data_IF_426898223981
#
_entry.id   IF_426898223981
#
_cell.length_a   1.000
_cell.length_b   1.000
_cell.length_c   1.000
_cell.angle_alpha   90.00
_cell.angle_beta   90.00
_cell.angle_gamma   90.00
#
_symmetry.space_group_name_H-M   'P 1'
#
loop_
_entity.id
_entity.type
_entity.pdbx_description
1 polymer ?
#
# COMPACT_ATOMS: atom_id res chain seq x y z
N UNK A 1 -37.29 -42.01 -79.67
CA UNK A 1 -35.67 -41.53 -78.48
C UNK A 1 -36.11 -40.35 -78.39
N UNK A 2 -36.03 -39.72 -77.52
CA UNK A 2 -35.38 -38.45 -77.10
C UNK A 2 -35.74 -38.59 -75.28
N UNK A 3 -34.60 -38.29 -74.65
CA UNK A 3 -34.43 -38.92 -73.07
C UNK A 3 -34.86 -37.03 -72.19
N UNK A 4 -35.88 -37.28 -71.01
CA UNK A 4 -35.74 -35.74 -70.58
C UNK A 4 -34.97 -36.52 -69.27
N UNK A 5 -34.00 -35.47 -68.78
CA UNK A 5 -32.91 -35.67 -68.07
C UNK A 5 -34.10 -35.17 -66.41
N UNK A 6 -34.10 -35.99 -65.12
CA UNK A 6 -34.10 -35.47 -64.20
C UNK A 6 -32.80 -34.47 -63.44
N UNK A 7 -33.43 -33.01 -63.02
CA UNK A 7 -32.37 -32.14 -62.84
C UNK A 7 -32.65 -32.27 -61.42
N UNK A 8 -31.43 -32.52 -60.58
CA UNK A 8 -31.13 -32.61 -58.76
C UNK A 8 -30.76 -31.40 -58.41
N UNK A 9 -31.78 -30.63 -58.10
CA UNK A 9 -31.19 -29.49 -57.47
C UNK A 9 -31.19 -29.54 -55.76
N UNK A 10 -29.31 -29.53 -55.74
CA UNK A 10 -29.13 -29.35 -54.73
C UNK A 10 -28.96 -27.72 -53.99
N UNK A 11 -29.96 -27.65 -53.08
CA UNK A 11 -29.99 -26.52 -52.48
C UNK A 11 -29.02 -26.48 -50.91
N UNK A 12 -28.09 -25.89 -51.04
CA UNK A 12 -27.29 -25.17 -50.25
C UNK A 12 -28.01 -24.30 -49.35
N UNK A 13 -28.11 -24.62 -48.16
CA UNK A 13 -28.74 -23.73 -47.18
C UNK A 13 -26.82 -23.09 -46.32
N UNK A 14 -26.78 -22.05 -47.11
CA UNK A 14 -25.95 -20.84 -46.38
C UNK A 14 -26.62 -20.69 -44.29
N UNK A 15 -25.56 -21.22 -43.74
CA UNK A 15 -25.42 -20.69 -42.54
C UNK A 15 -25.40 -19.30 -42.08
N UNK A 16 -25.97 -18.08 -41.34
CA UNK A 16 -25.37 -17.05 -41.53
C UNK A 16 -24.52 -16.97 -40.45
N UNK A 17 -23.70 -16.15 -41.18
CA UNK A 17 -21.73 -16.07 -40.11
C UNK A 17 -22.44 -14.63 -39.39
N UNK A 18 -22.54 -15.19 -37.86
CA UNK A 18 -23.13 -14.65 -36.65
C UNK A 18 -21.33 -13.31 -37.03
N UNK A 19 -21.04 -12.52 -37.14
CA UNK A 19 -20.23 -11.41 -37.16
C UNK A 19 -20.19 -11.23 -35.39
N UNK A 20 -18.65 -12.04 -34.74
CA UNK A 20 -18.62 -11.55 -33.91
C UNK A 20 -18.13 -9.83 -33.64
N UNK A 21 -18.68 -8.82 -33.11
CA UNK A 21 -19.04 -7.33 -32.33
C UNK A 21 -16.96 -7.77 -32.12
N UNK A 22 -16.56 -6.78 -32.82
CA UNK A 22 -14.81 -6.36 -32.46
C UNK A 22 -15.13 -5.81 -30.96
N UNK A 23 -15.38 -6.34 -29.58
CA UNK A 23 -15.47 -5.79 -28.67
C UNK A 23 -14.38 -4.59 -28.56
N UNK A 24 -14.38 -3.45 -28.59
CA UNK A 24 -13.87 -1.96 -28.34
C UNK A 24 -13.41 -2.50 -27.04
N UNK A 25 -11.84 -2.16 -26.41
CA UNK A 25 -11.65 -2.01 -25.38
C UNK A 25 -12.56 -0.92 -24.29
N UNK A 26 -13.32 -1.03 -23.17
CA UNK A 26 -13.83 -0.25 -22.32
C UNK A 26 -13.38 1.06 -22.12
N UNK A 27 -14.00 2.17 -22.15
CA UNK A 27 -13.66 3.07 -22.26
C UNK A 27 -12.97 3.66 -20.81
N UNK A 28 -12.43 4.54 -20.36
CA UNK A 28 -12.27 4.82 -18.98
C UNK A 28 -12.65 5.92 -18.40
N UNK A 29 -14.03 5.78 -18.82
CA UNK A 29 -14.96 7.66 -18.19
C UNK A 29 -15.50 6.57 -16.67
N UNK A 30 -15.77 7.98 -16.16
CA UNK A 30 -16.70 8.11 -14.81
C UNK A 30 -17.65 7.37 -14.73
N UNK A 31 -19.06 7.64 -15.98
CA UNK A 31 -20.10 6.33 -15.71
C UNK A 31 -19.26 5.06 -15.64
N UNK A 32 -19.03 4.76 -16.94
CA UNK A 32 -18.21 3.14 -17.13
C UNK A 32 -17.46 2.63 -15.87
N UNK A 33 -16.77 3.64 -15.32
CA UNK A 33 -15.80 3.02 -13.77
C UNK A 33 -17.14 3.06 -12.64
N UNK A 34 -17.64 4.03 -12.18
CA UNK A 34 -18.79 4.02 -11.31
C UNK A 34 -19.92 2.93 -11.03
N UNK A 35 -20.33 2.06 -12.79
CA UNK A 35 -21.31 1.43 -12.97
C UNK A 35 -20.48 0.11 -13.05
N UNK A 36 -19.41 -0.32 -13.18
CA UNK A 36 -18.42 -1.14 -13.26
C UNK A 36 -19.12 -2.85 -12.77
N UNK A 37 -19.12 -3.75 -13.28
CA UNK A 37 -19.47 -4.86 -12.89
C UNK A 37 -18.63 -5.63 -11.80
N UNK A 38 -18.77 -6.76 -11.04
CA UNK A 38 -17.57 -7.15 -10.55
C UNK A 38 -16.84 -7.58 -11.77
N UNK A 39 -15.49 -7.62 -11.83
CA UNK A 39 -14.35 -7.78 -12.88
C UNK A 39 -14.57 -9.12 -12.88
N UNK A 40 -14.20 -9.84 -14.12
CA UNK A 40 -13.94 -11.59 -13.80
C UNK A 40 -12.65 -11.83 -13.77
N UNK A 41 -12.31 -12.81 -12.50
CA UNK A 41 -10.87 -13.70 -12.35
C UNK A 41 -10.14 -13.45 -13.32
N UNK A 42 -9.02 -12.74 -13.92
CA UNK A 42 -8.34 -12.85 -15.07
C UNK A 42 -6.99 -14.34 -15.30
N UNK A 43 -7.65 -15.51 -16.35
CA UNK A 43 -7.37 -16.29 -16.63
C UNK A 43 -5.72 -15.84 -17.03
N UNK A 44 -5.38 -17.01 -15.86
CA UNK A 44 -3.73 -17.33 -16.63
C UNK A 44 -3.45 -17.63 -17.53
N UNK A 45 -2.91 -16.50 -17.97
CA UNK A 45 -2.37 -16.53 -19.86
C UNK A 45 -1.58 -17.96 -20.04
N UNK A 46 -2.17 -19.40 -20.92
CA UNK A 46 -1.77 -20.46 -20.77
C UNK A 46 -0.67 -20.18 -22.40
N UNK A 47 0.48 -20.16 -22.11
CA UNK A 47 1.59 -19.42 -23.00
C UNK A 47 2.86 -19.71 -22.41
N UNK A 48 4.38 -20.07 -23.13
CA UNK A 48 5.65 -19.55 -22.59
C UNK A 48 5.78 -18.27 -23.08
N UNK A 49 5.22 -17.12 -23.07
CA UNK A 49 5.72 -16.14 -23.52
C UNK A 49 5.33 -14.78 -22.56
N UNK A 50 5.98 -14.17 -21.99
CA UNK A 50 6.34 -13.04 -21.10
C UNK A 50 4.74 -12.24 -21.07
N UNK A 51 4.35 -12.32 -20.13
CA UNK A 51 3.16 -11.80 -19.58
C UNK A 51 2.99 -10.54 -20.02
N UNK A 52 1.83 -10.26 -20.81
CA UNK A 52 1.62 -8.71 -21.91
C UNK A 52 0.90 -8.12 -20.43
N UNK A 53 1.22 -6.59 -19.96
CA UNK A 53 1.07 -6.18 -18.83
C UNK A 53 -0.73 -6.52 -18.65
N UNK A 54 -0.66 -6.42 -18.07
CA UNK A 54 -2.07 -6.45 -17.15
C UNK A 54 -3.04 -5.06 -17.37
N UNK A 55 -3.98 -5.51 -18.31
CA UNK A 55 -4.69 -3.91 -19.02
C UNK A 55 -5.75 -3.78 -18.06
N UNK A 56 -5.62 -2.10 -18.05
CA UNK A 56 -6.49 -1.72 -16.65
C UNK A 56 -7.99 -1.83 -16.95
N UNK A 57 -8.45 -2.23 -15.95
CA UNK A 57 -10.26 -2.65 -15.92
C UNK A 57 -10.99 -1.67 -15.14
N UNK A 58 -12.06 -1.58 -15.58
CA UNK A 58 -12.96 -0.38 -14.92
C UNK A 58 -13.52 -1.28 -13.38
N UNK A 59 -14.07 -2.45 -13.52
CA UNK A 59 -14.30 -3.08 -12.10
C UNK A 59 -12.89 -3.31 -11.22
N UNK A 60 -11.87 -4.02 -11.34
CA UNK A 60 -10.85 -3.98 -10.58
C UNK A 60 -10.49 -2.36 -10.03
N UNK A 61 -10.16 -1.42 -11.07
CA UNK A 61 -10.55 0.27 -10.62
C UNK A 61 -11.42 0.68 -9.29
N UNK A 62 -12.77 0.35 -9.88
CA UNK A 62 -13.69 0.59 -8.95
C UNK A 62 -13.40 -0.41 -7.42
N UNK A 63 -13.12 -1.56 -6.86
CA UNK A 63 -12.85 -2.20 -6.11
C UNK A 63 -11.83 -1.92 -5.26
N UNK A 64 -10.59 -1.01 -5.82
CA UNK A 64 -9.70 -0.57 -5.43
C UNK A 64 -9.39 0.83 -4.48
N UNK A 65 -10.72 1.26 -5.59
CA UNK A 65 -11.25 2.58 -4.67
C UNK A 65 -12.09 2.54 -3.54
N UNK A 66 -12.79 1.63 -3.88
CA UNK A 66 -13.76 1.17 -2.18
C UNK A 66 -13.40 0.84 -1.64
N UNK A 67 -12.12 -0.44 -1.27
CA UNK A 67 -11.21 -0.40 -0.66
C UNK A 67 -10.57 0.97 0.11
N UNK A 68 -9.67 1.68 -0.41
CA UNK A 68 -9.14 2.06 -0.18
C UNK A 68 -9.91 3.56 0.60
N UNK A 69 -10.94 3.85 0.68
CA UNK A 69 -11.91 4.35 1.22
C UNK A 69 -12.14 3.98 2.60
N UNK A 70 -12.13 2.71 2.52
CA UNK A 70 -12.37 1.90 3.73
C UNK A 70 -10.99 1.48 4.73
N UNK A 71 -9.85 1.77 4.02
CA UNK A 71 -8.40 1.94 4.87
C UNK A 71 -8.37 0.80 4.77
N UNK A 72 -8.12 -0.02 3.63
CA UNK A 72 -7.85 -1.72 3.35
C UNK A 72 -7.42 -1.00 1.81
N UNK A 73 -6.24 -0.30 2.10
CA UNK A 73 -5.07 0.34 0.80
C UNK A 73 -4.98 -0.99 -0.07
N UNK A 74 -4.49 -0.73 -0.90
CA UNK A 74 -4.79 -1.92 -2.28
C UNK A 74 -2.86 -0.96 -2.67
N UNK A 75 -2.56 0.38 -2.12
CA UNK A 75 -1.45 0.67 -2.15
C UNK A 75 -1.75 2.24 -3.46
N UNK A 76 -0.65 1.69 -4.53
CA UNK A 76 -1.11 2.80 -5.73
C UNK A 76 -2.21 1.93 -6.75
N UNK A 77 -3.29 2.93 -6.48
CA UNK A 77 -4.61 2.32 -7.42
C UNK A 77 -4.14 2.73 -9.01
N UNK A 78 -3.78 1.29 -9.75
CA UNK A 78 -3.57 0.83 -10.57
C UNK A 78 -4.72 0.30 -11.77
N UNK A 79 -6.14 0.03 -11.09
CA UNK A 79 -6.93 -0.37 -11.96
C UNK A 79 -6.66 -2.36 -12.56
N UNK A 80 -5.68 -3.04 -11.88
CA UNK A 80 -5.09 -4.31 -12.19
C UNK A 80 -5.75 -5.26 -11.34
N UNK A 81 -5.46 -6.36 -11.53
CA UNK A 81 -5.22 -7.75 -10.48
C UNK A 81 -4.00 -7.82 -10.35
N UNK A 82 -3.72 -7.61 -9.02
CA UNK A 82 -2.13 -7.89 -8.32
C UNK A 82 -2.35 -8.03 -6.76
N UNK A 83 -1.01 -8.56 -6.65
CA UNK A 83 -0.53 -8.72 -5.09
C UNK A 83 -1.46 -8.14 -3.86
N UNK A 84 -1.07 -6.80 -3.93
CA UNK A 84 -1.60 -5.67 -3.05
C UNK A 84 -3.08 -5.85 -3.23
N UNK A 85 -3.90 -5.96 -4.36
CA UNK A 85 -5.26 -5.72 -4.04
C UNK A 85 -5.60 -6.86 -3.73
N UNK A 86 -5.09 -8.29 -3.61
CA UNK A 86 -5.38 -9.59 -3.24
C UNK A 86 -5.35 -9.41 -1.58
N UNK A 87 -4.07 -8.63 -1.39
CA UNK A 87 -3.90 -8.66 0.47
C UNK A 87 -5.19 -7.44 0.87
N UNK A 88 -5.60 -6.28 0.26
CA UNK A 88 -6.65 -5.76 0.89
C UNK A 88 -7.63 -6.26 0.80
N UNK A 89 -8.20 -6.74 -0.33
CA UNK A 89 -9.05 -7.88 -0.21
C UNK A 89 -9.48 -8.91 1.22
N UNK A 90 -7.80 -9.72 1.35
CA UNK A 90 -8.09 -10.53 2.88
C UNK A 90 -8.10 -9.84 4.09
N UNK A 91 -7.75 -8.40 3.91
CA UNK A 91 -8.03 -7.62 5.02
C UNK A 91 -8.90 -6.84 5.32
N UNK A 92 -9.78 -6.50 4.01
CA UNK A 92 -11.19 -6.49 4.23
C UNK A 92 -12.49 -7.53 4.65
N UNK A 93 -11.94 -8.70 4.21
CA UNK A 93 -12.75 -9.72 4.38
C UNK A 93 -12.65 -10.28 5.46
N UNK A 94 -11.79 -10.26 6.72
CA UNK A 94 -11.46 -10.17 7.45
C UNK A 94 -12.25 -9.69 9.04
N UNK A 95 -12.11 -8.14 8.30
CA UNK A 95 -13.05 -7.42 9.01
C UNK A 95 -14.43 -7.36 9.05
N UNK A 96 -14.71 -7.81 7.45
CA UNK A 96 -16.20 -8.14 7.48
C UNK A 96 -16.61 -9.57 8.30
N UNK A 97 -16.14 -10.10 8.68
CA UNK A 97 -15.99 -11.42 9.22
C UNK A 97 -16.42 -12.58 7.93
N UNK A 98 -16.07 -12.08 6.68
CA UNK A 98 -16.11 -13.23 5.80
C UNK A 98 -15.47 -13.79 5.15
N UNK A 99 -15.75 -14.98 4.14
CA UNK A 99 -14.28 -15.99 4.09
C UNK A 99 -13.57 -15.10 3.81
N UNK A 100 -12.40 -15.40 4.60
CA UNK A 100 -10.68 -15.16 3.73
C UNK A 100 -10.06 -15.79 2.54
N UNK A 101 -10.66 -15.45 1.28
CA UNK A 101 -10.07 -15.83 -0.15
C UNK A 101 -9.06 -14.95 -0.44
N UNK A 102 -8.47 -13.83 -0.14
CA UNK A 102 -8.14 -12.73 -0.68
C UNK A 102 -8.42 -12.64 -2.07
N UNK A 103 -10.14 -13.29 -2.78
CA UNK A 103 -10.29 -13.03 -4.22
C UNK A 103 -11.51 -12.19 -4.06
N UNK A 104 -11.79 -11.68 -5.25
CA UNK A 104 -12.94 -10.77 -4.99
C UNK A 104 -13.87 -11.82 -5.96
N UNK A 105 -14.69 -12.33 -4.72
CA UNK A 105 -16.24 -12.96 -4.93
C UNK A 105 -17.42 -12.04 -4.74
N UNK A 106 -18.19 -12.88 -4.82
CA UNK A 106 -19.89 -12.01 -4.76
C UNK A 106 -20.30 -11.43 -3.54
N UNK A 107 -19.77 -12.07 -2.33
CA UNK A 107 -20.19 -11.70 -1.12
C UNK A 107 -19.49 -10.63 -0.78
N UNK A 108 -17.83 -10.37 -1.14
CA UNK A 108 -16.66 -9.52 -0.78
C UNK A 108 -17.17 -8.07 -1.73
N UNK A 109 -17.31 -8.30 -3.43
CA UNK A 109 -18.45 -7.38 -3.75
C UNK A 109 -19.52 -6.77 -3.65
N UNK A 110 -20.42 -7.44 -2.83
CA UNK A 110 -21.55 -7.14 -2.20
C UNK A 110 -21.24 -6.09 -0.92
N UNK A 111 -20.49 -6.32 -0.19
CA UNK A 111 -19.97 -5.43 0.92
C UNK A 111 -19.29 -4.64 0.75
N UNK A 112 -18.44 -4.59 -0.44
CA UNK A 112 -17.88 -3.23 -1.01
C UNK A 112 -18.51 -2.33 -1.97
N UNK A 113 -19.88 -2.44 -2.33
CA UNK A 113 -20.54 -1.66 -2.88
C UNK A 113 -21.84 -1.42 -2.43
N UNK A 114 -21.58 -1.78 -0.68
CA UNK A 114 -22.16 -0.88 0.66
C UNK A 114 -22.00 0.34 0.56
N UNK A 115 -20.92 0.98 -0.27
CA UNK A 115 -20.25 2.50 -0.49
C UNK A 115 -21.00 2.79 -1.80
N UNK A 116 -21.93 3.23 -2.18
CA UNK A 116 -22.73 3.63 -2.90
C UNK A 116 -22.57 5.32 -4.13
N UNK A 117 -21.50 5.22 -3.45
CA UNK A 117 -21.03 6.94 -3.31
C UNK A 117 -19.84 6.59 -4.95
N UNK A 118 -20.25 7.68 -6.03
CA UNK A 118 -19.68 7.19 -7.30
C UNK A 118 -17.77 6.97 -7.21
N UNK A 119 -17.16 6.19 -7.69
CA UNK A 119 -15.63 6.26 -7.14
C UNK A 119 -15.00 6.83 -8.18
N UNK A 120 -15.47 7.58 -8.83
CA UNK A 120 -14.48 8.26 -9.54
C UNK A 120 -15.15 9.94 -9.25
N UNK A 121 -14.22 11.38 -9.31
CA UNK A 121 -14.85 12.51 -9.42
C UNK A 121 -14.30 12.81 -10.52
N UNK A 122 -14.55 14.36 -11.22
CA UNK A 122 -13.97 15.43 -11.33
C UNK A 122 -13.56 16.37 -10.06
N UNK A 123 -12.08 16.45 -10.65
CA UNK A 123 -10.93 17.62 -9.86
C UNK A 123 -10.26 19.02 -10.94
N UNK A 124 -11.27 20.36 -10.55
CA UNK A 124 -10.47 21.21 -11.19
C UNK A 124 -9.32 21.85 -10.66
N UNK A 125 -8.37 21.70 -11.44
CA UNK A 125 -6.92 22.09 -11.31
C UNK A 125 -7.01 23.47 -10.83
N UNK A 126 -6.18 23.72 -9.87
CA UNK A 126 -6.49 25.26 -9.41
C UNK A 126 -4.97 25.61 -9.45
N UNK A 127 -5.38 27.32 -9.60
CA UNK A 127 -3.71 28.03 -9.89
C UNK A 127 -2.90 27.60 -8.45
N UNK A 128 -3.17 27.64 -6.91
CA UNK A 128 -2.78 26.84 -5.95
C UNK A 128 -1.91 26.07 -6.23
N UNK A 129 -2.55 24.95 -6.73
CA UNK A 129 -1.28 23.39 -7.35
C UNK A 129 -0.59 23.63 -7.84
N UNK A 130 -1.06 24.51 -8.84
CA UNK A 130 0.39 24.53 -10.12
C UNK A 130 1.42 25.62 -9.57
N UNK A 131 0.78 26.17 -8.50
CA UNK A 131 2.48 26.80 -7.65
C UNK A 131 3.06 26.03 -6.79
N UNK A 132 2.91 24.66 -6.64
CA UNK A 132 3.63 23.53 -6.66
C UNK A 132 3.69 23.26 -4.76
N UNK A 133 4.66 22.30 -4.29
CA UNK A 133 6.09 22.53 -4.19
C UNK A 133 6.05 21.81 -5.44
N UNK A 134 6.94 22.28 -6.23
CA UNK A 134 7.60 21.67 -7.11
C UNK A 134 9.37 21.54 -7.26
N UNK A 135 10.06 20.56 -7.30
CA UNK A 135 11.23 20.64 -8.19
C UNK A 135 11.61 20.28 -9.47
N UNK A 136 12.73 20.54 -10.16
CA UNK A 136 12.78 20.34 -11.79
C UNK A 136 13.30 19.23 -11.80
N UNK A 137 14.50 19.07 -11.10
CA UNK A 137 15.44 17.92 -11.20
C UNK A 137 15.79 17.52 -9.39
N UNK A 138 15.47 15.88 -9.46
CA UNK A 138 16.05 15.23 -7.70
C UNK A 138 17.52 14.56 -8.81
N UNK A 139 18.56 14.58 -7.82
CA UNK A 139 19.39 13.72 -8.50
C UNK A 139 19.60 12.57 -7.64
N UNK A 140 19.95 11.58 -8.59
CA UNK A 140 20.10 9.82 -7.69
C UNK A 140 21.00 9.27 -6.41
N UNK A 141 22.00 10.57 -6.48
CA UNK A 141 22.65 10.36 -5.29
C UNK A 141 22.24 11.00 -4.40
N UNK A 142 22.44 10.26 -3.41
CA UNK A 142 21.99 11.03 -1.95
C UNK A 142 22.78 12.04 -1.46
N UNK A 143 24.07 12.27 -1.36
CA UNK A 143 24.86 13.13 -1.66
C UNK A 143 24.87 14.58 -2.21
N UNK A 144 24.33 14.18 -3.58
CA UNK A 144 23.94 15.00 -4.43
C UNK A 144 22.01 15.73 -4.09
N UNK A 145 21.53 15.13 -3.34
CA UNK A 145 20.03 15.04 -2.83
C UNK A 145 20.53 16.12 -1.38
N UNK A 146 21.03 15.75 -0.49
CA UNK A 146 21.64 16.51 0.40
C UNK A 146 21.82 18.08 0.25
N UNK A 147 22.32 18.91 -1.11
CA UNK A 147 22.35 19.85 -1.60
C UNK A 147 21.12 20.52 -1.81
N UNK A 148 20.09 19.77 -1.94
CA UNK A 148 18.24 20.48 -2.26
C UNK A 148 17.83 21.08 -0.85
N UNK A 149 17.22 22.18 -0.68
CA UNK A 149 16.29 22.84 -0.04
C UNK A 149 15.47 22.14 0.47
N UNK A 150 14.67 21.47 -0.55
CA UNK A 150 13.47 20.14 -0.54
C UNK A 150 13.33 19.57 -1.61
N UNK A 151 13.08 17.91 -0.99
CA UNK A 151 12.65 17.19 -2.01
C UNK A 151 11.07 16.98 -2.27
N UNK A 152 10.47 18.05 -3.70
CA UNK A 152 9.31 18.35 -3.30
C UNK A 152 8.93 17.21 -4.80
N UNK A 153 7.67 17.54 -5.44
CA UNK A 153 7.18 16.77 -6.54
C UNK A 153 7.67 17.08 -7.96
N UNK A 154 8.51 16.30 -8.60
CA UNK A 154 9.23 16.72 -10.04
C UNK A 154 7.75 17.49 -10.81
N UNK A 155 6.57 17.50 -10.96
CA UNK A 155 5.49 17.27 -11.89
C UNK A 155 3.97 17.54 -10.80
N UNK A 156 3.42 18.43 -11.62
CA UNK A 156 2.25 18.07 -11.04
C UNK A 156 1.42 16.78 -11.29
N UNK A 157 1.53 16.53 -12.10
CA UNK A 157 1.20 14.71 -12.32
C UNK A 157 1.28 13.93 -11.26
N UNK A 158 2.83 13.59 -11.11
CA UNK A 158 3.06 13.25 -9.82
C UNK A 158 2.64 13.69 -8.24
N UNK A 159 2.18 14.89 -7.97
CA UNK A 159 1.18 15.61 -7.15
C UNK A 159 0.09 15.08 -7.01
N UNK A 160 -1.07 15.11 -8.28
CA UNK A 160 -1.97 14.69 -7.93
C UNK A 160 -2.32 13.31 -8.07
N UNK A 161 -1.12 12.25 -8.77
CA UNK A 161 -0.96 10.91 -8.42
C UNK A 161 -1.22 10.64 -6.75
N UNK A 162 -0.03 11.61 -6.42
CA UNK A 162 -0.10 11.50 -4.48
C UNK A 162 -1.49 11.56 -3.83
N UNK A 163 -2.15 12.44 -4.49
CA UNK A 163 -3.29 13.17 -3.91
C UNK A 163 -4.50 12.05 -4.09
N UNK A 164 -4.80 11.87 -4.85
CA UNK A 164 -5.67 10.44 -5.48
C UNK A 164 -5.65 9.34 -5.19
N UNK A 165 -4.35 8.87 -4.91
CA UNK A 165 -3.26 7.36 -4.46
C UNK A 165 -3.65 7.02 -5.64
N UNK A 166 -3.79 7.26 -6.62
CA UNK A 166 -3.31 6.57 -7.98
C UNK A 166 -1.91 6.14 -8.67
N UNK A 167 -1.56 5.42 -9.05
CA UNK A 167 -0.25 5.58 -10.15
C UNK A 167 -0.50 6.66 -11.47
N UNK A 168 0.45 7.29 -11.36
CA UNK A 168 0.65 8.57 -12.78
C UNK A 168 0.40 7.62 -14.20
N UNK A 169 0.79 6.27 -14.68
CA UNK A 169 0.22 5.68 -15.71
C UNK A 169 -1.09 5.36 -16.07
N UNK A 170 -2.12 5.68 -15.24
CA UNK A 170 -3.57 5.24 -14.73
C UNK A 170 -3.75 6.26 -14.58
N UNK A 171 -3.19 7.30 -14.11
CA UNK A 171 -3.93 9.23 -14.05
C UNK A 171 -3.96 9.64 -15.87
N UNK A 172 -2.39 9.42 -16.43
CA UNK A 172 -2.76 9.63 -17.83
C UNK A 172 -3.65 9.06 -18.73
N UNK A 173 -3.76 8.32 -18.26
CA UNK A 173 -5.26 7.08 -19.25
C UNK A 173 -6.28 7.47 -18.54
N UNK A 174 -6.63 7.87 -17.58
CA UNK A 174 -7.98 8.87 -16.96
C UNK A 174 -7.90 9.84 -17.93
N UNK A 175 -6.66 10.87 -18.19
CA UNK A 175 -7.12 11.74 -18.91
C UNK A 175 -6.06 12.09 -19.71
N UNK A 176 -6.48 11.47 -20.48
CA UNK A 176 -5.39 11.45 -22.31
C UNK A 176 -4.97 12.61 -22.86
N UNK A 177 -6.28 14.15 -22.58
CA UNK A 177 -6.27 14.78 -23.08
C UNK A 177 -5.19 16.21 -22.14
N UNK A 178 -5.11 15.69 -21.40
CA UNK A 178 -4.78 16.70 -19.90
C UNK A 178 -2.96 17.18 -19.74
N UNK A 179 -3.20 18.17 -19.48
CA UNK A 179 -1.36 18.38 -19.70
C UNK A 179 -1.14 18.44 -17.95
N UNK A 180 -1.86 18.53 -17.34
CA UNK A 180 -2.03 18.75 -16.09
C UNK A 180 -1.42 20.53 -15.07
N UNK A 181 -1.30 21.26 -15.98
CA UNK A 181 -0.10 22.26 -16.12
C UNK A 181 -1.11 23.35 -16.21
N UNK A 182 -2.21 23.40 -16.43
CA UNK A 182 -3.43 24.75 -16.60
C UNK A 182 -4.27 24.79 -15.86
N UNK A 183 -4.64 26.28 -15.25
CA UNK A 183 -5.61 26.49 -14.13
C UNK A 183 -7.25 26.56 -14.89
N UNK A 184 -8.11 25.57 -14.42
CA UNK A 184 -9.10 25.44 -14.70
C UNK A 184 -9.33 23.91 -16.19
N UNK A 185 -8.23 23.56 -15.87
CA UNK A 185 -8.22 21.99 -16.18
C UNK A 185 -8.76 21.21 -15.67
N UNK A 186 -10.01 20.14 -16.24
CA UNK A 186 -10.90 18.98 -15.44
C UNK A 186 -10.15 17.62 -15.17
N UNK A 187 -9.63 17.17 -14.35
CA UNK A 187 -9.21 15.73 -13.81
C UNK A 187 -10.15 15.30 -13.59
N UNK A 188 -10.63 13.84 -14.19
CA UNK A 188 -11.10 12.12 -14.02
C UNK A 188 -10.26 11.96 -12.43
N UNK A 189 -10.68 11.97 -11.49
CA UNK A 189 -9.76 10.68 -10.62
C UNK A 189 -10.56 10.13 -9.52
N UNK A 190 -9.84 9.12 -8.88
CA UNK A 190 -10.48 8.32 -8.13
C UNK A 190 -10.81 8.98 -6.50
N UNK A 191 -11.98 9.13 -6.28
CA UNK A 191 -13.13 9.38 -4.98
C UNK A 191 -11.99 9.06 -3.73
N UNK A 192 -10.97 8.88 -3.47
CA UNK A 192 -10.08 8.21 -2.15
C UNK A 192 -10.45 9.13 -1.04
N UNK A 193 -11.92 9.96 -0.76
CA UNK A 193 -12.41 10.52 0.56
C UNK A 193 -12.80 9.12 1.82
N UNK A 194 -12.09 9.04 2.54
CA UNK A 194 -12.01 8.20 4.13
C UNK A 194 -13.05 8.71 5.06
N UNK A 195 -14.40 8.19 4.84
CA UNK A 195 -15.89 8.82 5.80
C UNK A 195 -15.16 8.91 7.18
N UNK A 196 -15.70 9.37 7.99
CA UNK A 196 -15.63 9.14 9.81
C UNK A 196 -14.22 9.70 10.51
N UNK A 197 -14.30 10.47 11.54
CA UNK A 197 -13.42 10.08 12.47
C UNK A 197 -12.36 8.37 12.26
N UNK A 198 -11.17 8.98 11.70
CA UNK A 198 -9.84 7.68 11.82
C UNK A 198 -9.96 7.31 13.45
N UNK A 199 -9.91 5.68 13.20
CA UNK A 199 -10.04 4.92 15.07
C UNK A 199 -8.87 5.19 15.14
N UNK A 200 -8.95 5.20 16.27
CA UNK A 200 -7.91 5.08 17.76
C UNK A 200 -7.09 4.09 18.12
N UNK A 201 -5.92 4.03 16.91
CA UNK A 201 -5.13 2.65 17.08
C UNK A 201 -4.21 2.49 17.90
N UNK A 202 -4.36 1.23 18.53
CA UNK A 202 -3.55 0.72 19.77
C UNK A 202 -2.31 0.13 19.53
N UNK A 203 -2.70 -0.91 18.45
CA UNK A 203 -1.88 -1.67 17.99
C UNK A 203 -1.41 -1.92 16.66
N UNK A 204 -0.25 -1.61 16.30
CA UNK A 204 -0.02 -2.06 14.61
C UNK A 204 1.04 -3.43 14.58
N UNK A 205 0.40 -4.75 13.56
CA UNK A 205 1.22 -5.77 13.45
C UNK A 205 1.65 -5.34 11.76
N UNK A 206 3.10 -5.78 11.69
CA UNK A 206 3.88 -5.98 10.59
C UNK A 206 4.34 -6.88 10.16
N UNK A 207 3.15 -7.78 9.41
CA UNK A 207 3.30 -8.65 8.57
C UNK A 207 4.68 -9.20 7.55
N UNK A 208 5.97 -9.93 8.25
CA UNK A 208 6.94 -9.78 6.99
C UNK A 208 6.67 -10.51 5.87
N UNK A 209 6.18 -11.71 6.13
CA UNK A 209 5.59 -12.87 5.09
C UNK A 209 4.74 -12.33 3.71
N UNK A 210 3.67 -11.82 4.66
CA UNK A 210 2.48 -11.18 3.84
C UNK A 210 2.92 -9.78 3.12
N UNK A 211 3.69 -9.01 3.82
CA UNK A 211 4.39 -7.55 3.52
C UNK A 211 3.11 -7.34 3.70
N UNK A 212 2.23 -6.39 4.68
CA UNK A 212 1.27 -5.56 5.03
C UNK A 212 1.45 -5.27 6.27
N UNK A 213 1.60 -4.44 6.36
CA UNK A 213 0.83 -3.78 8.19
C UNK A 213 -0.44 -3.43 7.94
N UNK A 214 -0.87 -4.01 9.69
CA UNK A 214 -1.96 -3.84 10.09
C UNK A 214 -2.62 -3.32 11.26
N UNK A 215 -3.42 -2.23 11.20
CA UNK A 215 -3.46 -1.34 12.31
C UNK A 215 -4.96 -1.78 12.96
N UNK A 216 -5.17 -1.90 14.67
CA UNK A 216 -5.99 -2.84 15.55
C UNK A 216 -6.39 -1.36 16.47
N UNK A 217 -7.79 -1.05 16.58
CA UNK A 217 -8.87 -0.94 17.68
C UNK A 217 -8.35 -1.11 19.16
N UNK A 218 -8.57 -0.87 20.35
CA UNK A 218 -7.97 -0.85 21.65
C UNK A 218 -9.24 -2.30 21.88
N UNK A 219 -9.86 -2.48 21.25
CA UNK A 219 -11.08 -3.60 21.42
C UNK A 219 -10.88 -5.06 20.51
N UNK A 220 -9.82 -5.16 19.86
CA UNK A 220 -8.40 -5.60 18.50
C UNK A 220 -9.72 -6.03 17.41
N UNK A 221 -10.47 -5.18 17.01
CA UNK A 221 -10.68 -4.98 15.47
C UNK A 221 -10.04 -4.37 14.89
N UNK A 222 -9.37 -5.07 13.26
CA UNK A 222 -8.93 -4.88 12.42
C UNK A 222 -9.62 -3.67 12.16
N UNK A 223 -8.74 -1.98 12.02
CA UNK A 223 -9.41 -0.91 11.36
C UNK A 223 -8.36 -0.32 10.05
N UNK A 224 -7.83 -0.91 10.03
CA UNK A 224 -6.73 -0.48 8.23
C UNK A 224 -5.79 -1.63 8.30
N UNK A 225 -5.41 -1.64 7.00
CA UNK A 225 -4.51 -2.73 6.13
C UNK A 225 -3.86 -1.64 5.18
N UNK A 226 -2.33 -1.58 5.16
CA UNK A 226 -1.42 -1.31 4.31
C UNK A 226 -0.46 -2.18 3.75
N UNK A 227 -0.59 -2.33 2.10
CA UNK A 227 0.64 -3.05 1.88
C UNK A 227 2.19 -2.42 1.98
N UNK A 228 3.52 -2.93 2.60
CA UNK A 228 4.55 -2.45 2.80
C UNK A 228 5.65 -3.36 1.71
N UNK A 229 6.93 -2.42 1.59
CA UNK A 229 8.36 -2.81 1.71
C UNK A 229 8.56 -3.10 3.06
N UNK A 230 9.29 -4.36 3.04
CA UNK A 230 9.85 -4.85 4.67
C UNK A 230 11.47 -4.92 4.35
N UNK A 231 12.05 -5.32 4.97
CA UNK A 231 13.68 -5.88 5.13
C UNK A 231 13.37 -7.50 3.86
N UNK A 232 14.92 -7.16 3.26
CA UNK A 232 15.09 -7.99 2.74
C UNK A 232 15.48 -9.38 3.78
N UNK A 233 15.69 -10.60 3.11
CA UNK A 233 16.63 -11.33 4.28
C UNK A 233 17.88 -11.42 4.43
N UNK A 234 18.74 -10.79 3.71
CA UNK A 234 20.21 -9.79 3.70
C UNK A 234 19.81 -8.53 4.64
N UNK A 235 19.32 -8.23 4.69
CA UNK A 235 18.74 -6.87 5.97
C UNK A 235 17.56 -7.11 6.25
N UNK A 236 17.00 -8.20 7.11
CA UNK A 236 15.45 -8.23 7.81
C UNK A 236 15.01 -7.20 8.60
N UNK A 237 14.05 -6.81 8.70
CA UNK A 237 13.16 -6.16 10.06
C UNK A 237 13.60 -7.21 11.17
N UNK A 238 13.39 -6.47 11.94
CA UNK A 238 13.75 -7.04 13.74
C UNK A 238 12.25 -7.81 13.84
N UNK A 239 12.32 -8.82 14.74
CA UNK A 239 10.95 -9.80 15.15
C UNK A 239 10.93 -8.90 16.53
N UNK A 240 9.28 -9.21 17.20
CA UNK A 240 9.18 -8.88 18.25
C UNK A 240 8.25 -7.76 18.54
N UNK A 241 7.87 -7.26 19.86
CA UNK A 241 7.24 -6.84 19.97
C UNK A 241 7.93 -5.46 20.41
N UNK A 242 7.57 -3.76 20.06
CA UNK A 242 7.97 -2.83 19.71
C UNK A 242 6.93 -1.63 20.55
N UNK A 243 7.52 -0.47 20.30
CA UNK A 243 6.45 0.47 20.85
C UNK A 243 6.58 1.96 19.55
N UNK A 244 5.52 2.69 19.43
CA UNK A 244 6.01 3.80 18.63
C UNK A 244 6.19 4.81 19.71
N UNK A 245 7.18 5.57 19.55
CA UNK A 245 7.93 6.27 20.20
C UNK A 245 7.81 8.11 19.73
N UNK A 246 7.56 8.14 18.43
CA UNK A 246 7.12 9.32 17.97
C UNK A 246 6.36 9.05 16.58
N UNK A 247 5.92 10.60 15.81
CA UNK A 247 5.32 10.83 14.46
C UNK A 247 5.95 12.59 14.14
N UNK A 248 7.27 12.24 13.04
CA UNK A 248 7.75 13.45 12.90
C UNK A 248 7.14 13.72 11.21
N UNK A 249 6.46 14.74 10.89
CA UNK A 249 5.73 15.07 9.56
C UNK A 249 6.90 15.71 8.96
N UNK A 250 6.92 15.65 7.57
CA UNK A 250 7.70 16.20 6.88
C UNK A 250 9.63 16.33 7.34
N UNK A 251 9.59 14.89 7.60
CA UNK A 251 11.17 14.80 8.45
C UNK A 251 12.13 15.22 7.30
N UNK A 252 13.43 15.12 8.12
CA UNK A 252 14.43 15.87 7.88
C UNK A 252 15.22 14.14 7.43
N UNK A 253 16.06 13.78 6.29
CA UNK A 253 16.49 12.51 6.55
C UNK A 253 17.90 12.79 7.03
N UNK A 254 18.35 11.76 8.15
CA UNK A 254 20.03 11.89 8.57
C UNK A 254 20.69 10.45 8.21
N UNK A 255 21.69 10.90 7.21
CA UNK A 255 22.25 9.96 6.95
C UNK A 255 23.52 9.28 7.64
N UNK A 256 24.08 8.38 8.30
CA UNK A 256 25.18 7.66 8.76
C UNK A 256 26.15 7.20 7.98
N UNK A 257 27.16 7.60 7.86
CA UNK A 257 28.22 6.84 6.62
C UNK A 257 28.27 5.09 7.43
N UNK A 258 28.16 4.85 8.84
CA UNK A 258 28.41 3.59 9.60
C UNK A 258 27.45 2.53 8.62
N UNK A 259 26.11 3.08 7.77
CA UNK A 259 25.28 2.04 6.85
C UNK A 259 25.39 1.70 6.01
N UNK A 260 26.99 2.24 5.52
CA UNK A 260 27.68 2.19 4.18
C UNK A 260 26.40 1.89 2.47
N UNK A 261 25.87 2.68 2.32
CA UNK A 261 24.24 2.63 1.36
C UNK A 261 25.55 2.15 0.09
N UNK A 262 24.98 1.37 -0.80
CA UNK A 262 25.48 0.77 -1.92
C UNK A 262 25.76 2.52 -2.87
N UNK A 263 26.32 2.98 -3.44
CA UNK A 263 26.61 3.74 -4.35
C UNK A 263 26.99 5.43 -3.58
N UNK A 264 26.72 5.30 -2.32
CA UNK A 264 27.34 6.56 -1.38
C UNK A 264 28.28 6.50 -0.33
N UNK A 265 29.22 7.49 -1.30
CA UNK A 265 30.80 7.46 -0.86
C UNK A 265 31.04 8.52 0.57
N UNK A 266 29.98 9.23 1.11
CA UNK A 266 30.32 9.81 1.81
C UNK A 266 31.05 9.24 3.62
N UNK A 267 31.90 9.99 3.43
CA UNK A 267 32.80 9.76 5.11
C UNK A 267 31.56 10.33 6.56
N UNK A 268 31.54 11.44 6.29
CA UNK A 268 30.80 11.93 7.23
C UNK A 268 29.18 11.94 7.34
N UNK A 269 28.72 12.15 8.45
CA UNK A 269 27.16 12.07 8.56
C UNK A 269 26.90 13.60 7.42
N UNK A 270 25.23 13.57 7.06
CA UNK A 270 25.32 14.38 6.39
C UNK A 270 23.26 14.52 6.39
N UNK A 271 22.55 15.52 6.13
CA UNK A 271 21.30 15.57 5.71
C UNK A 271 20.78 15.53 4.48
N UNK A 272 19.68 14.93 4.49
CA UNK A 272 18.87 15.20 3.29
C UNK A 272 17.26 16.55 4.09
N UNK A 273 17.06 17.10 2.91
CA UNK A 273 16.11 17.53 3.15
C UNK A 273 14.49 16.98 2.65
N UNK A 274 13.42 17.79 3.83
CA UNK A 274 12.32 16.83 3.92
C UNK A 274 11.33 16.92 2.54
N UNK A 275 10.74 16.11 1.88
CA UNK A 275 9.54 16.48 1.35
C UNK A 275 8.79 14.71 0.71
N UNK A 276 8.06 14.98 0.11
CA UNK A 276 7.52 13.73 -0.22
C UNK A 276 8.27 13.04 -1.27
N UNK A 277 9.01 13.27 -1.77
CA UNK A 277 10.48 12.53 -2.28
C UNK A 277 11.43 12.14 -1.54
N UNK A 278 11.55 12.82 -0.45
CA UNK A 278 12.43 12.17 0.78
C UNK A 278 12.93 10.73 0.69
N UNK A 279 14.01 10.15 1.41
CA UNK A 279 14.52 8.94 1.13
C UNK A 279 13.21 8.16 2.22
N UNK A 280 12.70 9.24 3.11
CA UNK A 280 11.91 8.44 4.08
C UNK A 280 10.36 9.30 4.11
N UNK A 281 9.95 9.69 2.51
CA UNK A 281 8.69 10.02 2.21
C UNK A 281 8.36 11.25 3.02
N UNK A 282 7.12 11.46 3.33
CA UNK A 282 6.50 13.03 3.77
C UNK A 282 5.78 12.41 5.31
N UNK A 283 6.63 11.54 5.88
CA UNK A 283 6.46 11.15 7.41
C UNK A 283 6.77 9.85 8.19
N UNK A 284 7.65 10.25 9.21
CA UNK A 284 8.31 9.25 9.90
C UNK A 284 7.67 8.28 10.97
N UNK A 285 7.62 7.54 11.61
CA UNK A 285 6.99 6.89 13.15
C UNK A 285 8.01 6.54 13.26
N UNK A 286 8.53 6.85 14.34
CA UNK A 286 9.82 5.97 14.57
C UNK A 286 9.63 4.73 15.84
N UNK A 287 10.05 4.18 16.28
CA UNK A 287 10.06 2.49 16.88
C UNK A 287 11.46 2.63 18.02
N UNK A 288 10.68 1.83 18.89
CA UNK A 288 11.46 1.65 19.99
C UNK A 288 12.86 1.06 19.77
N UNK A 289 12.84 0.21 19.12
CA UNK A 289 14.05 -0.57 18.25
C UNK A 289 14.78 0.69 17.55
N UNK A 290 16.35 0.91 18.60
CA UNK A 290 16.99 2.10 17.41
C UNK A 290 17.45 2.35 16.04
N UNK A 291 16.97 3.29 15.31
CA UNK A 291 17.02 3.21 13.41
C UNK A 291 16.18 2.52 13.05
N UNK A 292 14.99 2.06 13.48
CA UNK A 292 14.32 1.42 12.32
C UNK A 292 12.43 2.24 12.70
N UNK A 293 12.02 2.31 11.90
CA UNK A 293 11.25 3.32 11.55
C UNK A 293 9.71 2.80 10.53
N UNK A 294 8.40 3.51 10.73
CA UNK A 294 7.68 3.43 9.51
C UNK A 294 7.61 4.64 8.97
N UNK A 295 7.50 4.29 7.38
CA UNK A 295 7.72 5.95 6.65
C UNK A 295 7.60 5.95 5.47
N UNK A 296 6.99 6.97 5.07
CA UNK A 296 6.59 7.40 3.84
C UNK A 296 7.51 6.88 2.53
N UNK A 297 7.55 7.02 0.98
CA UNK A 297 8.36 6.43 0.00
C UNK A 297 8.43 7.98 -1.03
N UNK A 298 9.26 8.09 -2.03
CA UNK A 298 9.21 8.37 -3.21
C UNK A 298 8.83 7.64 -4.05
N UNK A 299 8.47 6.50 -4.39
CA UNK A 299 8.25 5.50 -5.14
C UNK A 299 7.36 4.75 -4.76
N UNK A 300 5.90 5.23 -4.23
CA UNK A 300 4.57 4.43 -4.08
C UNK A 300 4.20 3.55 -4.93
N UNK A 301 4.66 3.43 -6.11
CA UNK A 301 4.05 2.42 -7.22
C UNK A 301 4.95 0.81 -6.95
N UNK A 302 5.77 1.45 -5.72
CA UNK A 302 7.29 -0.09 -5.71
C UNK A 302 6.90 -0.34 -4.48
N UNK A 303 5.72 -0.27 -3.58
CA UNK A 303 5.62 -0.44 -2.38
C UNK A 303 4.98 -2.15 -2.59
N UNK A 304 5.55 -3.11 -2.03
CA UNK A 304 5.06 -4.69 -1.65
C UNK A 304 6.01 -5.38 -3.04
N UNK A 305 6.43 -4.24 -3.70
CA UNK A 305 7.24 -5.15 -5.33
C UNK A 305 8.81 -4.99 -5.26
N UNK A 306 9.16 -4.86 -3.78
CA UNK A 306 10.97 -4.69 -3.66
C UNK A 306 10.69 -4.81 -2.21
N UNK A 307 12.03 -5.07 -2.18
CA UNK A 307 12.22 -4.99 -0.45
C UNK A 307 12.88 -3.95 0.04
N UNK A 308 12.97 -3.37 1.39
CA UNK A 308 14.17 -2.14 1.87
C UNK A 308 15.47 -3.04 2.51
N UNK A 309 15.98 -2.02 2.93
CA UNK A 309 17.30 -2.32 4.51
C UNK A 309 17.22 -2.02 5.63
N UNK A 310 15.68 -2.73 6.04
CA UNK A 310 15.40 -3.12 7.38
C UNK A 310 13.95 -2.24 7.95
N UNK A 311 13.60 -1.05 7.46
CA UNK A 311 12.60 -0.31 7.63
C UNK A 311 11.22 -0.79 6.86
N UNK A 312 10.07 -0.33 7.84
CA UNK A 312 8.54 -0.54 6.86
C UNK A 312 8.75 0.71 5.91
N UNK A 313 8.26 0.52 4.85
CA UNK A 313 7.77 1.16 3.70
C UNK A 313 6.32 1.45 3.16
N UNK A 314 5.67 2.47 3.42
CA UNK A 314 4.53 2.75 2.97
C UNK A 314 4.46 3.95 1.71
N UNK A 315 3.12 3.68 1.19
CA UNK A 315 3.21 4.96 0.57
C UNK A 315 2.67 6.05 0.89
N UNK A 316 3.21 7.68 0.49
CA UNK A 316 2.73 8.31 1.46
C UNK A 316 1.36 8.72 2.05
N UNK A 317 0.54 8.83 1.12
CA UNK A 317 -1.05 8.58 1.75
C UNK A 317 -1.55 7.74 2.92
N UNK A 318 -0.71 6.37 2.87
CA UNK A 318 -0.91 5.59 3.57
C UNK A 318 -0.21 5.47 5.04
N UNK A 319 0.71 6.07 4.81
CA UNK A 319 1.87 6.92 6.69
C UNK A 319 1.21 7.83 7.13
N UNK A 320 0.65 8.63 6.38
CA UNK A 320 -0.10 9.89 6.78
C UNK A 320 -1.43 9.87 7.21
N UNK A 321 -2.13 8.39 7.14
CA UNK A 321 -3.29 8.23 7.59
C UNK A 321 -3.03 7.27 8.84
N UNK A 322 -1.74 6.22 9.05
CA UNK A 322 -1.70 5.88 9.91
C UNK A 322 -0.96 6.68 11.07
N UNK A 323 -0.30 7.33 10.56
CA UNK A 323 -0.13 8.52 11.17
C UNK A 323 -0.61 9.53 12.21
N UNK A 324 -2.42 9.74 11.51
CA UNK A 324 -3.43 10.10 12.36
C UNK A 324 -3.63 9.50 13.19
N UNK A 325 -3.53 8.23 13.07
CA UNK A 325 -4.31 7.12 14.22
C UNK A 325 -3.90 6.39 15.34
N UNK A 326 -2.35 6.83 15.05
CA UNK A 326 -1.29 6.04 16.02
C UNK A 326 -0.91 7.43 17.00
N UNK A 327 -0.61 7.11 18.00
CA UNK A 327 -0.06 7.67 19.38
C UNK A 327 1.32 6.99 20.01
N UNK A 328 2.29 7.97 20.72
CA UNK A 328 3.43 7.82 21.33
C UNK A 328 2.66 6.91 22.32
N UNK A 329 3.59 5.32 22.65
CA UNK A 329 2.97 4.09 22.84
C UNK A 329 1.95 3.13 22.45
N UNK A 330 1.58 3.51 20.95
CA UNK A 330 0.59 2.67 20.65
C UNK A 330 1.75 1.20 20.24
N UNK A 331 1.69 -0.18 20.33
CA UNK A 331 2.09 -1.29 20.39
C UNK A 331 2.76 -1.36 18.92
N UNK A 332 3.88 -1.65 18.49
CA UNK A 332 4.15 -2.21 17.36
C UNK A 332 5.12 -3.43 17.21
N UNK A 333 3.96 -4.60 16.62
CA UNK A 333 4.43 -6.02 16.64
C UNK A 333 4.95 -6.61 15.25
N UNK A 334 5.95 -7.38 15.34
CA UNK A 334 6.82 -7.69 14.14
C UNK A 334 6.70 -9.03 13.94
N UNK A 335 6.07 -9.64 12.92
CA UNK A 335 5.79 -10.84 13.00
C UNK A 335 6.24 -12.17 11.58
N UNK A 336 7.04 -12.74 12.00
CA UNK A 336 8.03 -13.51 10.91
C UNK A 336 7.04 -14.42 10.28
N UNK A 337 6.17 -14.76 10.43
CA UNK A 337 4.59 -15.71 10.20
C UNK A 337 3.19 -15.23 10.78
N UNK A 338 2.24 -14.90 9.61
CA UNK A 338 1.26 -14.62 9.46
C UNK A 338 0.89 -15.81 10.82
N UNK A 339 -0.22 -15.45 11.61
CA UNK A 339 -0.80 -16.65 12.23
C UNK A 339 -2.07 -16.95 11.28
N UNK A 340 -1.39 -18.24 11.14
CA UNK A 340 -2.44 -19.03 10.36
C UNK A 340 -3.52 -19.06 10.55
N UNK A 341 -4.46 -18.63 9.76
CA UNK A 341 -6.16 -18.85 10.41
C UNK A 341 -6.11 -20.32 10.23
N UNK A 342 -6.14 -21.55 10.61
CA UNK A 342 -6.17 -22.14 10.58
C UNK A 342 -7.64 -22.94 9.96
N UNK A 343 -7.96 -23.40 8.49
CA UNK A 343 -8.95 -23.53 7.99
C UNK A 343 -9.55 -24.88 8.40
N UNK A 344 -10.70 -24.88 9.20
CA UNK A 344 -10.87 -26.29 10.01
C UNK A 344 -11.05 -27.35 9.04
N UNK A 345 -10.06 -28.62 9.82
CA UNK A 345 -10.64 -30.09 9.62
C UNK A 345 -10.92 -30.17 11.26
N UNK A 346 -11.91 -30.40 11.23
CA UNK A 346 -12.92 -31.15 12.52
C UNK A 346 -11.90 -32.31 12.70
N UNK A 347 -11.15 -32.57 13.64
CA UNK A 347 -10.73 -33.90 14.19
C UNK A 347 -12.06 -34.16 15.15
N UNK A 348 -12.50 -35.34 14.47
CA UNK A 348 -13.87 -36.16 15.29
C UNK A 348 -12.67 -35.85 16.90
N UNK A 349 -13.79 -36.25 18.15
CA UNK A 349 -13.16 -36.73 19.29
C UNK A 349 -13.51 -37.85 19.75
N UNK A 350 -12.12 -38.90 20.16
CA UNK A 350 -12.48 -40.02 20.93
C UNK A 350 -11.80 -39.49 21.90
N UNK A 351 -13.17 -40.25 22.83
CA UNK A 351 -12.65 -39.87 24.41
C UNK A 351 -11.57 -40.95 25.25
N UNK A 352 -10.65 -40.34 26.06
CA UNK A 352 -10.34 -40.90 27.56
C UNK A 352 -9.59 -41.88 27.19
N UNK A 353 -8.12 -41.85 28.13
CA UNK A 353 -8.01 -42.50 29.17
C UNK A 353 -6.96 -42.06 29.74
N UNK A 354 -7.17 -42.45 31.26
CA UNK A 354 -6.17 -41.68 32.51
C UNK A 354 -4.33 -41.54 32.73
N UNK A 355 -4.09 -40.50 32.67
CA UNK A 355 -3.10 -40.88 34.00
C UNK A 355 -2.06 -39.86 34.05
N UNK A 356 -2.06 -39.12 35.41
CA UNK A 356 -0.86 -38.52 35.94
C UNK A 356 -0.22 -39.16 37.18
N UNK A 357 0.83 -38.57 38.00
CA UNK A 357 1.96 -38.39 37.68
C UNK A 357 3.12 -39.12 38.04
N UNK A 358 4.41 -38.60 38.13
CA UNK A 358 5.26 -38.88 38.72
C UNK A 358 6.67 -37.55 37.81
N UNK A 359 6.77 -36.56 37.98
CA UNK A 359 7.86 -36.75 39.76
C UNK A 359 9.71 -37.11 39.24
N UNK A 360 10.42 -36.18 39.46
CA UNK A 360 11.67 -36.27 40.12
C UNK A 360 12.97 -35.38 39.15
N UNK A 361 13.58 -34.75 40.02
CA UNK A 361 15.04 -34.17 40.00
C UNK A 361 15.70 -33.69 38.72
N UNK A 362 16.01 -32.09 38.78
CA UNK A 362 17.33 -32.40 39.68
C UNK A 362 18.70 -32.48 39.23
N UNK A 363 20.04 -31.66 38.92
CA UNK A 363 20.88 -30.66 38.87
C UNK A 363 21.30 -30.35 37.77
N UNK A 364 21.98 -29.32 37.51
CA UNK A 364 23.13 -28.89 37.90
C UNK A 364 23.69 -27.67 37.26
N UNK A 365 24.57 -26.73 38.32
CA UNK A 365 25.54 -25.61 38.51
C UNK A 365 26.13 -25.37 36.80
N UNK A 366 25.77 -24.14 36.41
CA UNK A 366 27.50 -23.16 36.12
C UNK A 366 27.31 -21.83 36.28
N UNK A 367 27.78 -21.39 36.90
CA UNK A 367 27.96 -19.65 37.17
C UNK A 367 28.81 -19.06 35.69
N UNK A 368 28.28 -17.54 35.82
CA UNK A 368 29.65 -16.99 35.57
C UNK A 368 28.98 -15.38 35.65
N UNK A 369 30.24 -14.71 36.41
CA UNK A 369 29.62 -13.10 36.67
C UNK A 369 30.04 -12.25 35.49
N UNK A 370 30.01 -10.90 35.26
CA UNK A 370 30.65 -9.88 35.12
C UNK A 370 30.32 -9.41 33.99
N UNK A 371 29.74 -8.20 33.62
CA UNK A 371 30.12 -6.97 33.53
C UNK A 371 29.54 -5.84 33.07
N UNK A 372 28.56 -4.66 33.35
CA UNK A 372 27.89 -3.49 33.01
C UNK A 372 28.90 -3.02 32.10
N UNK A 373 28.25 -2.13 31.24
CA UNK A 373 28.27 -0.81 30.61
C UNK A 373 27.57 0.06 30.77
N UNK A 374 27.49 0.97 31.83
CA UNK A 374 27.24 2.54 31.54
C UNK A 374 25.94 2.83 29.97
N UNK A 375 24.70 3.32 30.86
CA UNK A 375 24.07 4.00 30.22
C UNK A 375 24.18 4.85 29.01
N UNK A 376 23.93 5.22 27.83
CA UNK A 376 23.78 6.23 26.56
C UNK A 376 22.54 6.38 26.58
N UNK A 377 22.47 7.81 26.42
CA UNK A 377 21.56 8.60 26.49
C UNK A 377 20.34 9.04 25.82
N UNK A 378 19.28 9.16 26.59
CA UNK A 378 18.17 9.00 25.41
C UNK A 378 18.09 9.76 24.42
N UNK A 379 17.49 9.85 23.30
CA UNK A 379 17.42 11.10 22.64
C UNK A 379 16.22 11.68 22.32
N UNK A 380 16.04 12.73 23.23
CA UNK A 380 14.97 13.82 23.08
C UNK A 380 14.80 14.48 22.01
N UNK A 381 13.48 14.29 21.08
CA UNK A 381 13.24 14.78 19.97
C UNK A 381 12.74 16.51 20.89
N UNK A 382 13.86 17.70 20.56
CA UNK A 382 13.37 18.55 20.93
C UNK A 382 12.13 19.30 20.46
N UNK A 383 11.50 19.94 21.47
CA UNK A 383 10.15 20.82 20.90
C UNK A 383 10.48 22.20 20.22
N UNK A 384 9.84 22.61 18.82
CA UNK A 384 10.15 23.86 18.40
C UNK A 384 9.39 24.78 19.36
N UNK A 385 10.86 25.43 18.87
CA UNK A 385 11.10 26.87 19.67
C UNK A 385 9.57 28.11 19.51
N UNK A 386 8.74 28.21 20.16
CA UNK A 386 7.74 29.35 20.19
C UNK A 386 8.50 30.86 19.56
N UNK A 387 7.85 31.49 18.16
CA UNK A 387 8.24 32.73 18.11
C UNK A 387 7.34 33.35 19.03
N UNK A 388 8.13 33.75 20.08
CA UNK A 388 7.11 34.94 20.49
C UNK A 388 7.49 36.46 19.90
N UNK A 389 5.50 36.63 19.69
CA UNK A 389 5.68 37.98 19.24
C UNK A 389 5.13 39.10 20.56
N UNK A 390 5.82 40.28 20.83
CA UNK A 390 5.81 41.64 21.04
C UNK A 390 7.83 42.55 20.84
N UNK A 391 7.36 43.93 20.32
CA UNK A 391 6.21 45.20 20.30
C UNK A 391 6.93 46.01 19.87
N UNK A 392 6.13 47.00 19.66
CA UNK A 392 6.09 48.38 18.91
C UNK A 392 7.22 48.83 20.10
N UNK A 393 7.82 50.16 19.59
CA UNK A 393 8.00 51.36 18.91
C UNK A 393 8.12 51.85 17.75
#
# INVERSE_FOLDING_TARGET
>A
MKRLALALLVGVAALPCTAQAKTHAPKLDADTINNAPMPREAQPARGKHAKAPAKVDPGYLKAQVLLDRQRFSPGAIDGKDGDNFHKALAAFQEARGLPVSGKLDQATWDALNQDQKPVMTEYEIKKADLKGPFIKKIPSKLEEQAKLKKLAYRTPREMFAERFHVDEPLLSQLNPRESFKKDGDTLLVPDVTREGNAAKVTRVEIDKDQRVLRAFSDDGRLVASYPATIGSNDKPAPTGDFKITGVAKDPIYHYDPKYAFKGVKATEPFTVAAGPNSPVGAVWIDLSIPSYGIHGTAEPSRIGKTFSHGCVRLTNWDVKDLAGMVKKGTQAVFNDVSPTIETGSIKKPTQGQDEAPAAGRQDSTATNAGASPRGIPSFFLAPPLSATAAGRM
#
